data_IF_536008167030
#
_entry.id   IF_536008167030
#
_cell.length_a   1.000
_cell.length_b   1.000
_cell.length_c   1.000
_cell.angle_alpha   90.00
_cell.angle_beta   90.00
_cell.angle_gamma   90.00
#
_symmetry.space_group_name_H-M   'P 1'
#
loop_
_entity.id
_entity.type
_entity.pdbx_description
1 polymer ?
#
# COMPACT_ATOMS: atom_id res chain seq x y z
N UNK A 1 -26.62 36.52 -31.01
CA UNK A 1 -27.04 35.62 -29.89
C UNK A 1 -26.09 34.77 -29.80
N UNK A 2 -25.49 33.76 -30.51
CA UNK A 2 -24.86 32.95 -30.57
C UNK A 2 -23.23 33.80 -30.10
N UNK A 3 -22.80 34.30 -30.46
CA UNK A 3 -21.45 35.04 -29.62
C UNK A 3 -21.42 34.68 -28.24
N UNK A 4 -22.36 35.11 -27.35
CA UNK A 4 -22.57 35.65 -26.09
C UNK A 4 -22.55 34.02 -25.83
N UNK A 5 -23.04 33.45 -26.46
CA UNK A 5 -23.53 31.97 -25.89
C UNK A 5 -21.83 31.24 -26.38
N UNK A 6 -21.34 31.17 -27.19
CA UNK A 6 -19.79 30.83 -27.11
C UNK A 6 -18.86 31.37 -26.47
N UNK A 7 -19.19 32.83 -25.69
CA UNK A 7 -18.26 33.47 -24.40
C UNK A 7 -18.64 32.81 -23.58
N UNK A 8 -19.97 32.26 -23.35
CA UNK A 8 -20.30 31.69 -21.64
C UNK A 8 -19.98 30.27 -21.63
N UNK A 9 -19.97 30.04 -22.53
CA UNK A 9 -19.26 28.34 -22.98
C UNK A 9 -17.91 28.29 -22.81
N UNK A 10 -17.14 28.97 -23.52
CA UNK A 10 -15.83 29.04 -23.09
C UNK A 10 -15.33 29.45 -21.66
N UNK A 11 -15.84 30.30 -21.27
CA UNK A 11 -15.84 30.22 -19.69
C UNK A 11 -16.10 29.71 -18.72
N UNK A 12 -17.24 29.08 -18.79
CA UNK A 12 -17.64 27.54 -18.39
C UNK A 12 -16.54 26.79 -18.37
N UNK A 13 -16.35 26.29 -20.06
CA UNK A 13 -14.65 25.04 -19.78
C UNK A 13 -13.81 25.87 -19.32
N UNK A 14 -13.26 26.74 -19.40
CA UNK A 14 -11.84 27.08 -18.70
C UNK A 14 -12.29 27.01 -16.65
N UNK A 15 -12.91 27.59 -16.69
CA UNK A 15 -13.90 27.32 -14.70
C UNK A 15 -13.85 25.90 -14.38
N UNK A 16 -14.37 24.97 -15.51
CA UNK A 16 -14.28 23.75 -14.60
C UNK A 16 -12.44 22.93 -14.37
N UNK A 17 -11.91 23.39 -16.08
CA UNK A 17 -10.38 22.96 -15.73
C UNK A 17 -9.91 23.43 -14.95
N UNK A 18 -9.78 25.04 -14.62
CA UNK A 18 -9.59 25.57 -13.66
C UNK A 18 -9.59 24.54 -11.86
N UNK A 19 -11.14 23.91 -11.71
CA UNK A 19 -11.37 23.31 -10.53
C UNK A 19 -10.83 22.07 -10.65
N UNK A 20 -10.64 21.36 -11.58
CA UNK A 20 -9.74 20.17 -11.57
C UNK A 20 -8.38 20.53 -11.40
N UNK A 21 -7.71 21.43 -12.25
CA UNK A 21 -6.25 21.86 -11.69
C UNK A 21 -6.01 22.16 -10.07
N UNK A 22 -6.86 22.80 -9.65
CA UNK A 22 -7.03 23.11 -7.80
C UNK A 22 -7.16 21.65 -7.02
N UNK A 23 -8.02 20.90 -7.60
CA UNK A 23 -8.40 19.55 -6.95
C UNK A 23 -7.19 18.70 -7.24
N UNK A 24 -6.06 18.63 -8.09
CA UNK A 24 -5.30 17.81 -8.45
C UNK A 24 -4.14 18.44 -7.84
N UNK A 25 -3.88 19.54 -7.31
CA UNK A 25 -2.92 20.65 -6.50
C UNK A 25 -2.65 20.22 -5.41
N UNK A 26 -4.34 20.65 -5.05
CA UNK A 26 -4.56 20.20 -3.24
C UNK A 26 -4.66 18.57 -2.98
N UNK A 27 -4.45 17.68 -3.64
CA UNK A 27 -4.12 16.08 -3.86
C UNK A 27 -2.56 15.86 -3.47
N UNK A 28 -2.06 16.44 -4.63
CA UNK A 28 -0.92 16.27 -4.80
C UNK A 28 0.41 17.39 -3.41
N UNK A 29 -0.30 18.72 -3.02
CA UNK A 29 0.14 19.11 -1.79
C UNK A 29 0.11 18.34 -0.71
N UNK A 30 -1.15 17.66 -0.59
CA UNK A 30 -1.33 16.75 0.97
C UNK A 30 -0.47 15.65 0.70
N UNK A 31 -0.31 14.98 -0.30
CA UNK A 31 0.82 13.73 -0.52
C UNK A 31 2.12 13.93 -0.01
N UNK A 32 2.36 14.74 -0.40
CA UNK A 32 3.79 15.73 -0.27
C UNK A 32 4.17 16.00 0.93
N UNK A 33 3.02 16.34 1.91
CA UNK A 33 2.91 17.16 3.48
C UNK A 33 3.19 15.80 4.15
N UNK A 34 2.09 14.84 3.56
CA UNK A 34 2.22 13.58 4.28
C UNK A 34 3.66 12.63 3.98
N UNK A 35 4.37 12.47 3.25
CA UNK A 35 5.45 12.37 3.08
C UNK A 35 6.41 12.80 3.59
N UNK A 36 6.63 14.11 3.79
CA UNK A 36 7.33 15.17 4.68
C UNK A 36 7.23 15.15 6.14
N UNK A 37 5.70 14.46 6.23
CA UNK A 37 5.36 14.41 7.93
C UNK A 37 5.79 12.90 8.58
N UNK A 38 5.56 11.71 7.78
CA UNK A 38 6.05 10.55 7.90
C UNK A 38 6.93 10.05 6.96
N UNK A 39 7.96 10.17 6.51
CA UNK A 39 8.32 9.45 5.88
C UNK A 39 10.16 9.01 6.12
N UNK A 40 10.39 9.53 8.08
CA UNK A 40 11.04 9.38 8.56
C UNK A 40 10.44 7.86 9.07
N UNK A 41 9.40 7.77 9.49
CA UNK A 41 8.79 6.03 9.50
C UNK A 41 8.93 5.21 9.19
N UNK A 42 9.52 5.02 7.71
CA UNK A 42 9.84 4.27 6.77
C UNK A 42 10.92 4.44 6.13
N UNK A 43 12.10 5.57 6.48
CA UNK A 43 13.14 6.25 5.90
C UNK A 43 14.03 4.55 6.74
N UNK A 44 15.21 3.77 5.88
CA UNK A 44 16.52 3.13 5.73
C UNK A 44 16.38 3.30 7.35
N UNK A 45 16.69 4.34 7.75
CA UNK A 45 17.29 4.14 8.89
C UNK A 45 16.36 3.81 10.40
N UNK A 46 14.87 3.69 10.32
CA UNK A 46 13.96 3.61 10.85
C UNK A 46 13.42 2.20 10.52
N UNK A 47 14.07 1.27 9.41
CA UNK A 47 13.70 0.16 9.04
C UNK A 47 14.88 -0.59 9.70
N UNK A 48 16.35 0.00 9.91
CA UNK A 48 17.57 -0.46 10.03
C UNK A 48 17.12 -0.80 11.75
N UNK A 49 16.62 0.06 12.30
CA UNK A 49 16.53 0.48 14.05
C UNK A 49 15.58 0.05 14.23
N UNK A 50 14.68 -0.99 13.31
CA UNK A 50 13.21 -1.51 13.76
C UNK A 50 14.00 -3.11 13.89
N UNK A 51 13.62 -3.89 15.25
CA UNK A 51 13.42 -5.08 15.66
C UNK A 51 13.14 -6.15 15.05
N UNK A 52 11.63 -5.26 15.20
CA UNK A 52 10.83 -6.74 14.22
C UNK A 52 11.10 -6.66 12.55
N UNK A 53 11.92 -6.01 12.13
CA UNK A 53 12.46 -5.55 11.14
C UNK A 53 13.34 -6.63 10.66
N UNK A 54 14.48 -6.45 11.43
CA UNK A 54 15.72 -7.23 11.76
C UNK A 54 15.31 -8.81 12.10
N UNK A 55 14.45 -8.65 12.90
CA UNK A 55 14.19 -10.19 13.22
C UNK A 55 13.36 -10.83 12.16
N UNK A 56 12.27 -10.13 11.01
CA UNK A 56 11.88 -10.78 10.06
C UNK A 56 12.95 -10.74 8.83
N UNK A 57 13.77 -10.20 8.54
CA UNK A 57 14.75 -10.25 7.42
C UNK A 57 15.70 -12.01 8.20
N UNK A 58 16.05 -11.94 9.16
CA UNK A 58 17.09 -13.16 9.82
C UNK A 58 16.40 -14.36 9.87
N UNK A 59 14.75 -14.19 9.92
CA UNK A 59 14.04 -15.07 9.43
C UNK A 59 14.05 -15.61 8.35
N UNK A 60 13.80 -14.57 7.36
CA UNK A 60 14.01 -14.61 5.72
C UNK A 60 15.37 -15.71 5.15
N UNK A 61 16.04 -14.66 5.48
CA UNK A 61 17.81 -15.65 5.49
C UNK A 61 17.88 -16.78 5.80
N UNK A 62 17.50 -17.12 6.95
CA UNK A 62 17.32 -18.54 7.27
C UNK A 62 16.40 -19.72 6.91
N UNK A 63 15.51 -19.23 6.48
CA UNK A 63 14.16 -20.20 6.12
C UNK A 63 14.15 -20.51 4.25
N UNK A 64 14.59 -19.22 3.73
CA UNK A 64 14.66 -19.21 2.22
C UNK A 64 16.42 -19.04 1.39
N UNK A 65 17.14 -20.36 1.98
CA UNK A 65 18.71 -19.98 1.61
C UNK A 65 18.78 -20.42 -0.24
N UNK A 66 17.02 -20.71 -0.97
CA UNK A 66 17.85 -21.27 -2.61
C UNK A 66 17.18 -20.56 -3.30
N UNK A 67 15.94 -19.90 -2.83
CA UNK A 67 15.12 -18.68 -3.67
C UNK A 67 14.16 -17.59 -2.92
N UNK A 68 14.51 -16.24 -3.20
CA UNK A 68 13.77 -15.55 -2.41
C UNK A 68 12.36 -15.50 -2.08
N UNK A 69 11.10 -15.75 -1.05
CA UNK A 69 9.95 -15.55 -1.65
C UNK A 69 9.24 -14.11 -2.06
N UNK A 70 8.22 -14.33 -2.29
CA UNK A 70 7.55 -13.36 -2.59
C UNK A 70 7.17 -12.81 -1.31
N UNK A 71 7.54 -11.42 -1.03
CA UNK A 71 6.92 -10.13 0.02
C UNK A 71 5.13 -9.32 -0.50
N UNK A 72 4.64 -10.03 0.51
CA UNK A 72 2.99 -9.08 0.54
C UNK A 72 3.29 -8.41 2.03
N UNK A 73 2.92 -7.06 1.82
CA UNK A 73 2.81 -6.08 2.44
C UNK A 73 1.36 -5.75 2.46
N UNK A 74 0.88 -6.04 3.55
CA UNK A 74 -0.93 -6.00 4.16
C UNK A 74 -1.40 -5.07 5.04
N UNK A 75 -2.18 -4.81 4.66
CA UNK A 75 -3.13 -3.57 5.45
C UNK A 75 -4.58 -4.43 5.73
N UNK A 76 -5.35 -4.01 6.83
CA UNK A 76 -6.50 -4.18 6.80
C UNK A 76 -7.58 -3.72 5.20
N UNK A 77 -7.22 -3.37 4.80
CA UNK A 77 -7.76 -2.61 2.87
C UNK A 77 -7.97 -3.98 2.37
N UNK A 78 -6.19 -4.72 2.35
CA UNK A 78 -5.73 -5.29 1.13
C UNK A 78 -6.35 -6.31 1.56
N UNK A 79 -7.40 -7.02 2.94
CA UNK A 79 -7.75 -8.68 3.20
C UNK A 79 -8.49 -9.02 2.16
N UNK A 80 -9.42 -8.27 1.66
CA UNK A 80 -10.29 -8.48 0.31
C UNK A 80 -9.78 -9.11 -0.65
N UNK A 81 -8.72 -8.51 -1.45
CA UNK A 81 -7.73 -9.20 -2.34
C UNK A 81 -6.51 -10.42 -1.80
N UNK A 82 -6.46 -10.27 -0.73
CA UNK A 82 -5.54 -11.41 -0.17
C UNK A 82 -6.81 -12.60 -0.52
N UNK A 83 -7.49 -12.87 0.35
CA UNK A 83 -7.97 -13.78 0.32
C UNK A 83 -8.88 -14.55 -1.14
N UNK A 84 -9.12 -13.30 -1.73
CA UNK A 84 -9.29 -14.00 -3.08
C UNK A 84 -8.04 -14.85 -3.53
N UNK A 85 -6.65 -13.88 -3.65
CA UNK A 85 -5.84 -15.00 -3.99
C UNK A 85 -5.78 -16.32 -3.11
N UNK A 86 -5.39 -16.32 -1.89
CA UNK A 86 -5.41 -17.47 -1.38
C UNK A 86 -6.28 -18.58 -1.30
N UNK A 87 -7.23 -18.07 -2.12
CA UNK A 87 -8.53 -19.39 -1.89
C UNK A 87 -8.14 -19.48 -3.60
N UNK A 88 -8.21 -18.58 -4.69
CA UNK A 88 -8.24 -19.39 -5.72
C UNK A 88 -6.76 -20.45 -5.98
N UNK A 89 -5.81 -19.54 -5.14
CA UNK A 89 -4.48 -20.75 -4.96
C UNK A 89 -4.41 -21.81 -4.42
N UNK A 90 -5.20 -22.46 -3.44
CA UNK A 90 -5.24 -23.23 -2.15
C UNK A 90 -5.58 -24.53 -3.57
N UNK A 91 -5.91 -24.77 -4.13
CA UNK A 91 -5.83 -26.19 -4.81
C UNK A 91 -4.24 -26.33 -5.83
N UNK A 92 -3.20 -25.57 -5.32
CA UNK A 92 -1.78 -25.53 -6.43
C UNK A 92 -0.60 -25.94 -4.86
N UNK A 93 -0.32 -26.90 -4.45
CA UNK A 93 0.20 -27.53 -3.63
C UNK A 93 1.81 -26.44 -3.58
N UNK A 94 1.96 -25.93 -2.77
CA UNK A 94 3.63 -25.69 -2.31
C UNK A 94 3.21 -24.36 -2.67
N UNK A 95 1.88 -22.99 -3.37
CA UNK A 95 2.42 -22.03 -4.11
C UNK A 95 2.49 -21.21 -2.59
N UNK A 96 2.00 -21.17 -1.62
CA UNK A 96 1.72 -20.43 -0.54
C UNK A 96 3.31 -20.54 0.27
N UNK A 97 3.58 -21.46 0.28
CA UNK A 97 4.53 -21.46 0.79
C UNK A 97 6.03 -20.66 0.49
N UNK A 98 6.02 -20.21 -0.49
CA UNK A 98 6.86 -19.09 -1.58
C UNK A 98 6.59 -17.84 -1.15
N UNK A 99 5.27 -17.15 -0.53
CA UNK A 99 4.85 -16.18 0.13
C UNK A 99 5.38 -15.71 1.67
N UNK A 100 5.36 -14.82 1.68
CA UNK A 100 5.24 -14.11 2.81
C UNK A 100 4.34 -12.71 3.14
N UNK A 101 3.41 -12.86 4.10
CA UNK A 101 2.24 -12.25 4.28
C UNK A 101 2.97 -11.36 5.86
N UNK A 102 3.27 -9.70 5.16
CA UNK A 102 3.96 -8.92 6.08
C UNK A 102 2.86 -8.26 6.19
N UNK A 103 1.91 -8.58 7.86
CA UNK A 103 0.69 -7.47 8.17
C UNK A 103 1.49 -6.26 8.64
N UNK A 104 0.94 -5.22 8.53
CA UNK A 104 1.28 -3.93 9.09
C UNK A 104 0.34 -3.76 10.14
N UNK A 105 -0.99 -3.85 10.17
CA UNK A 105 -1.44 -3.77 11.21
C UNK A 105 -2.02 -4.93 11.89
N UNK A 106 -3.10 -4.49 13.54
CA UNK A 106 -3.58 -5.63 14.31
C UNK A 106 -4.82 -6.36 13.30
N UNK A 107 -5.44 -5.87 12.95
CA UNK A 107 -6.40 -6.41 12.12
C UNK A 107 -6.01 -6.75 11.17
N UNK A 108 -5.68 -6.71 10.01
CA UNK A 108 -4.84 -7.14 9.17
C UNK A 108 -4.05 -9.14 9.45
N UNK A 109 -3.57 -8.62 10.81
CA UNK A 109 -2.79 -9.75 11.65
C UNK A 109 -3.54 -10.74 11.75
N UNK A 110 -4.57 -10.08 12.88
CA UNK A 110 -5.93 -11.60 13.62
C UNK A 110 -6.69 -12.02 12.74
N UNK A 111 -7.22 -11.39 11.75
CA UNK A 111 -7.92 -12.11 10.29
C UNK A 111 -7.39 -13.05 9.54
N UNK A 112 -6.23 -12.32 9.34
CA UNK A 112 -5.42 -13.67 8.32
C UNK A 112 -4.98 -14.71 9.05
N UNK A 113 -4.61 -14.83 10.52
CA UNK A 113 -4.44 -15.48 11.29
C UNK A 113 -5.35 -16.78 11.70
N UNK A 114 -6.54 -15.94 11.67
CA UNK A 114 -8.17 -16.71 11.92
C UNK A 114 -8.17 -17.82 10.44
N UNK A 115 -8.35 -17.07 9.69
CA UNK A 115 -8.45 -17.71 8.35
C UNK A 115 -7.94 -18.38 8.02
N UNK A 116 -6.58 -18.22 8.04
CA UNK A 116 -5.23 -18.30 6.92
C UNK A 116 -4.13 -19.25 8.38
N UNK A 117 -4.50 -20.27 9.39
CA UNK A 117 -3.49 -20.30 10.51
C UNK A 117 -2.05 -20.72 9.84
N UNK A 118 -2.11 -21.63 8.43
CA UNK A 118 -0.49 -22.03 8.14
C UNK A 118 0.35 -21.58 7.09
N UNK A 119 -0.48 -20.05 7.23
CA UNK A 119 0.25 -19.75 5.85
C UNK A 119 1.24 -18.74 6.49
N UNK A 120 2.83 -18.10 6.21
CA UNK A 120 3.65 -17.71 6.77
C UNK A 120 3.76 -15.95 6.68
N UNK A 121 3.13 -15.69 7.89
CA UNK A 121 2.72 -14.34 8.16
C UNK A 121 3.72 -14.06 9.42
N UNK A 122 4.04 -12.45 9.16
CA UNK A 122 5.26 -11.56 10.17
C UNK A 122 4.07 -10.59 10.38
N UNK A 123 4.37 -10.21 11.63
CA UNK A 123 3.63 -8.87 12.10
C UNK A 123 4.55 -7.45 12.22
N UNK A 124 4.93 -6.42 11.49
CA UNK A 124 5.24 -5.22 11.33
C UNK A 124 4.50 -4.35 11.19
N UNK A 125 4.03 -4.00 12.75
CA UNK A 125 3.44 -2.28 13.06
C UNK A 125 4.13 -1.35 12.23
N UNK A 126 3.40 -0.97 11.31
CA UNK A 126 3.73 0.30 10.79
C UNK A 126 2.49 1.39 10.28
N UNK A 127 2.03 2.54 11.35
CA UNK A 127 1.39 3.05 11.28
C UNK A 127 0.64 4.13 10.11
N UNK A 128 1.72 4.26 9.46
CA UNK A 128 1.66 5.42 8.45
C UNK A 128 0.89 4.68 7.09
N UNK A 129 1.40 3.14 7.29
CA UNK A 129 0.69 2.75 5.46
C UNK A 129 -0.66 1.67 6.06
N UNK A 130 -1.46 2.10 7.59
CA UNK A 130 -2.58 1.63 7.63
C UNK A 130 -3.57 2.14 6.84
N UNK A 131 -3.60 3.05 6.24
CA UNK A 131 -4.28 3.70 5.41
C UNK A 131 -4.49 2.97 3.49
N UNK A 132 -5.56 2.89 3.11
CA UNK A 132 -5.25 2.19 1.85
C UNK A 132 -4.23 2.43 0.94
N UNK A 133 -3.87 1.17 0.23
CA UNK A 133 -2.64 1.62 -0.62
C UNK A 133 -3.21 2.09 -1.95
N UNK A 134 -3.89 3.48 -2.16
CA UNK A 134 -4.73 3.46 -3.35
C UNK A 134 -3.53 4.12 -4.67
N UNK A 135 -3.28 3.39 -5.34
CA UNK A 135 -2.89 2.76 -6.49
C UNK A 135 -3.79 4.41 -7.57
N UNK A 136 -4.66 4.17 -7.66
CA UNK A 136 -5.41 5.66 -7.92
C UNK A 136 -5.97 6.69 -7.70
N UNK A 137 -5.53 7.25 -6.68
CA UNK A 137 -5.53 8.50 -6.23
C UNK A 137 -4.41 9.53 -6.27
N UNK A 138 -3.13 8.81 -6.04
CA UNK A 138 -1.82 9.74 -6.08
C UNK A 138 -0.77 7.93 -6.67
N UNK A 139 0.04 8.05 -7.84
CA UNK A 139 1.11 7.78 -7.76
C UNK A 139 2.16 7.70 -7.76
N UNK A 140 2.22 9.06 -6.94
CA UNK A 140 3.65 8.98 -5.72
C UNK A 140 3.76 8.25 -4.81
N UNK A 141 2.66 7.87 -4.48
CA UNK A 141 2.86 7.02 -2.97
C UNK A 141 3.39 5.79 -3.01
N UNK A 142 3.56 5.40 -4.17
CA UNK A 142 4.94 3.77 -4.25
C UNK A 142 5.90 3.91 -4.34
N UNK A 143 6.53 5.50 -4.39
CA UNK A 143 8.63 5.41 -4.29
C UNK A 143 8.49 5.38 -2.63
N UNK A 144 8.89 4.00 -2.68
CA UNK A 144 9.44 3.77 -0.90
C UNK A 144 10.92 2.64 -2.36
N UNK A 145 12.28 3.65 -2.49
CA UNK A 145 13.02 2.90 -2.63
C UNK A 145 13.89 1.81 -1.67
#
# INVERSE_FOLDING_TARGET
>A
MVYKLACYGSYLFWFTIGLLVLRKTQNATRAVRYIKAYGHTVSLESIENSQEFVQLVDKLDSQFSSKPPAILLLNQHALNMTFNFLCNTAVYPGVHDRFVFVTLDSTARDVLAEHWPNIKQFYWPTPSLYEPFSLQKDPTRLYIY
#
